data_IF_037050685489
#
_entry.id   IF_037050685489
#
_cell.length_a   1.000
_cell.length_b   1.000
_cell.length_c   1.000
_cell.angle_alpha   90.00
_cell.angle_beta   90.00
_cell.angle_gamma   90.00
#
_symmetry.space_group_name_H-M   'P 1'
#
loop_
_entity.id
_entity.type
_entity.pdbx_description
1 polymer ?
#
# COMPACT_ATOMS: atom_id res chain seq x y z
N UNK A 1 -5.35 5.14 9.32
CA UNK A 1 -3.60 4.97 10.04
C UNK A 1 -4.20 4.00 11.34
N UNK A 2 -4.96 3.93 11.93
CA UNK A 2 -5.05 3.08 13.32
C UNK A 2 -5.72 1.72 13.22
N UNK A 3 -6.80 2.26 12.17
CA UNK A 3 -7.86 0.67 11.92
C UNK A 3 -7.44 0.13 10.78
N UNK A 4 -6.31 1.01 9.84
CA UNK A 4 -6.30 0.78 8.59
C UNK A 4 -7.31 0.60 7.47
N UNK A 5 -8.64 1.18 7.72
CA UNK A 5 -10.00 1.38 6.72
C UNK A 5 -10.67 2.42 7.57
N UNK A 6 -11.37 3.00 6.61
CA UNK A 6 -12.24 4.34 6.76
C UNK A 6 -13.45 3.90 7.81
N UNK A 7 -13.77 5.03 8.58
CA UNK A 7 -14.71 4.48 9.45
C UNK A 7 -16.09 4.19 8.88
N UNK A 8 -16.48 4.95 7.84
CA UNK A 8 -17.63 4.63 6.75
C UNK A 8 -17.12 5.34 5.53
N UNK A 9 -17.72 4.73 4.33
CA UNK A 9 -17.30 4.93 3.03
C UNK A 9 -17.83 5.91 2.64
N UNK A 10 -19.19 6.51 2.92
CA UNK A 10 -19.74 8.18 2.63
C UNK A 10 -20.77 8.40 4.08
N UNK A 11 -21.03 9.46 3.89
CA UNK A 11 -21.51 10.31 4.86
C UNK A 11 -23.01 10.61 4.33
N UNK A 12 -23.43 9.00 4.35
CA UNK A 12 -24.56 9.05 4.26
C UNK A 12 -25.66 7.87 5.20
N UNK A 13 -27.08 8.09 4.71
CA UNK A 13 -28.38 7.18 5.93
C UNK A 13 -28.53 5.81 5.23
N UNK A 14 -27.61 5.79 4.18
CA UNK A 14 -27.77 4.04 3.27
C UNK A 14 -26.36 3.70 4.16
N UNK A 15 -25.63 4.37 4.65
CA UNK A 15 -24.51 3.68 4.95
C UNK A 15 -24.40 3.33 6.37
N UNK A 16 -24.58 1.82 6.53
CA UNK A 16 -24.90 1.46 8.02
C UNK A 16 -23.78 2.27 9.18
N UNK A 17 -22.25 2.47 8.72
CA UNK A 17 -21.47 2.90 9.71
C UNK A 17 -21.92 4.18 9.67
N UNK A 18 -22.29 5.10 8.97
CA UNK A 18 -22.50 6.26 9.19
C UNK A 18 -24.16 6.57 9.98
N UNK A 19 -24.81 5.75 9.73
CA UNK A 19 -26.74 5.65 10.48
C UNK A 19 -26.19 5.32 12.17
N UNK A 20 -25.11 4.78 12.34
CA UNK A 20 -24.74 4.40 13.73
C UNK A 20 -24.22 5.66 14.17
N UNK A 21 -23.34 6.43 13.51
CA UNK A 21 -22.90 7.88 14.12
C UNK A 21 -23.93 8.85 14.38
N UNK A 22 -25.17 8.75 13.05
CA UNK A 22 -26.22 9.66 13.58
C UNK A 22 -27.20 9.52 14.40
N UNK A 23 -27.50 7.52 14.48
CA UNK A 23 -28.20 7.97 15.65
C UNK A 23 -27.75 7.75 16.67
N UNK A 24 -26.46 8.02 17.28
CA UNK A 24 -25.73 8.08 18.51
C UNK A 24 -25.45 6.66 19.17
N UNK A 25 -25.62 5.72 18.27
CA UNK A 25 -25.65 4.32 18.68
C UNK A 25 -23.98 3.69 18.78
N UNK A 26 -23.29 4.64 19.17
CA UNK A 26 -21.89 4.19 19.16
C UNK A 26 -21.17 3.71 19.46
N UNK A 27 -21.93 2.64 20.79
CA UNK A 27 -21.43 0.86 20.83
C UNK A 27 -21.41 -0.27 19.43
N UNK A 28 -22.44 0.43 18.94
CA UNK A 28 -22.62 -0.75 17.96
C UNK A 28 -21.30 -0.14 16.52
N UNK A 29 -21.49 0.43 16.49
CA UNK A 29 -20.26 1.05 16.07
C UNK A 29 -18.55 0.49 15.91
N UNK A 30 -18.59 0.98 17.36
CA UNK A 30 -17.16 -0.22 17.85
C UNK A 30 -17.10 -1.65 17.90
N UNK A 31 -18.27 -1.70 18.30
CA UNK A 31 -18.30 -3.17 18.36
C UNK A 31 -17.81 -3.90 16.32
N UNK A 32 -18.77 -3.63 15.75
CA UNK A 32 -18.08 -3.94 14.49
C UNK A 32 -16.81 -3.52 13.76
N UNK A 33 -16.12 -2.29 14.50
CA UNK A 33 -15.12 -2.14 13.95
C UNK A 33 -13.72 -2.91 14.84
N UNK A 34 -14.25 -3.17 15.99
CA UNK A 34 -13.55 -4.22 17.38
C UNK A 34 -13.10 -5.88 17.05
N UNK A 35 -14.04 -6.36 15.44
CA UNK A 35 -13.93 -7.40 14.91
C UNK A 35 -12.72 -7.62 14.37
N UNK A 36 -11.30 -6.33 13.67
CA UNK A 36 -10.69 -6.37 13.27
C UNK A 36 -9.33 -5.82 13.99
N UNK A 37 -9.86 -4.93 14.90
CA UNK A 37 -8.42 -4.01 15.76
C UNK A 37 -9.16 -3.87 16.97
N UNK A 38 -8.58 -3.89 18.11
CA UNK A 38 -8.57 -3.12 19.53
C UNK A 38 -8.31 -1.59 20.18
N UNK A 39 -9.26 -1.09 20.29
CA UNK A 39 -9.25 0.34 20.76
C UNK A 39 -9.54 0.61 22.37
N UNK A 40 -8.44 1.69 22.87
CA UNK A 40 -8.52 2.31 23.70
C UNK A 40 -10.09 2.92 24.42
N UNK A 41 -10.12 2.93 25.43
CA UNK A 41 -11.66 3.38 25.74
C UNK A 41 -11.54 4.73 25.26
N UNK A 42 -10.31 5.83 25.75
CA UNK A 42 -10.34 6.69 25.32
C UNK A 42 -10.42 7.14 23.60
N UNK A 43 -9.87 7.09 23.03
CA UNK A 43 -9.27 6.72 21.87
C UNK A 43 -11.14 6.95 21.17
N UNK A 44 -11.76 5.73 21.57
CA UNK A 44 -13.18 5.53 21.33
C UNK A 44 -13.94 6.47 21.59
N UNK A 45 -13.86 7.33 23.10
CA UNK A 45 -14.54 8.60 23.26
C UNK A 45 -13.83 9.78 22.48
N UNK A 46 -12.47 9.69 22.00
CA UNK A 46 -12.39 10.67 21.29
C UNK A 46 -13.21 10.86 19.56
N UNK A 47 -12.82 9.91 19.62
CA UNK A 47 -12.98 9.33 17.96
C UNK A 47 -14.70 9.73 17.83
N UNK A 48 -15.43 8.80 18.92
CA UNK A 48 -16.73 9.35 18.77
C UNK A 48 -17.49 11.12 18.75
N UNK A 49 -16.70 11.89 19.42
CA UNK A 49 -16.73 13.31 19.65
C UNK A 49 -16.56 13.76 18.24
N UNK A 50 -15.54 13.29 17.57
CA UNK A 50 -14.90 14.16 16.28
C UNK A 50 -15.54 13.59 15.39
N UNK A 51 -16.19 12.68 15.14
CA UNK A 51 -16.97 12.00 14.21
C UNK A 51 -18.75 12.12 14.75
N UNK A 52 -19.19 13.17 15.66
CA UNK A 52 -20.61 13.71 15.74
C UNK A 52 -21.48 14.36 14.62
N UNK A 53 -22.53 13.41 14.53
CA UNK A 53 -23.37 14.41 13.59
C UNK A 53 -23.72 15.47 13.51
N UNK A 54 -23.96 16.13 14.80
CA UNK A 54 -24.40 17.52 15.28
C UNK A 54 -22.90 18.28 14.94
N UNK A 55 -22.65 19.16 14.29
CA UNK A 55 -21.55 20.33 14.72
C UNK A 55 -21.49 21.20 15.96
N UNK A 56 -22.31 21.45 16.61
CA UNK A 56 -22.28 22.23 17.60
C UNK A 56 -21.65 21.41 18.85
N UNK A 57 -21.81 19.51 18.68
CA UNK A 57 -20.99 18.85 19.82
C UNK A 57 -20.02 18.47 19.28
N UNK A 58 -19.64 18.58 18.18
CA UNK A 58 -18.19 18.03 18.00
C UNK A 58 -17.40 18.71 18.56
N UNK A 59 -15.94 18.31 19.04
CA UNK A 59 -14.89 19.00 19.80
C UNK A 59 -14.01 20.06 18.63
N UNK A 60 -14.04 21.06 19.19
CA UNK A 60 -12.89 22.04 18.87
C UNK A 60 -11.51 21.60 19.03
N UNK A 61 -10.23 22.00 17.65
CA UNK A 61 -9.37 21.71 17.82
C UNK A 61 -8.63 22.11 19.43
N UNK A 62 -8.72 22.44 20.04
CA UNK A 62 -8.11 22.94 21.10
C UNK A 62 -8.68 22.07 22.10
N UNK A 63 -9.85 21.67 21.85
CA UNK A 63 -10.89 20.25 22.49
C UNK A 63 -9.85 19.45 22.57
N UNK A 64 -9.89 18.86 21.25
CA UNK A 64 -8.94 17.51 20.55
C UNK A 64 -7.40 17.51 21.10
N UNK A 65 -7.00 18.80 21.17
CA UNK A 65 -5.68 18.92 21.98
C UNK A 65 -5.31 18.26 22.97
N UNK A 66 -6.75 18.55 24.67
CA UNK A 66 -6.61 18.64 25.63
C UNK A 66 -7.36 17.09 25.78
N UNK A 67 -7.36 16.39 25.18
CA UNK A 67 -8.11 15.53 25.28
C UNK A 67 -7.76 14.56 26.52
N UNK A 68 -7.68 13.29 26.85
CA UNK A 68 -6.93 12.08 27.57
C UNK A 68 -6.33 11.37 26.41
N UNK A 69 -6.60 11.05 25.51
CA UNK A 69 -5.94 10.40 24.75
C UNK A 69 -4.86 11.11 23.95
N UNK A 70 -5.10 12.62 23.39
CA UNK A 70 -4.00 13.24 23.55
C UNK A 70 -2.76 13.17 23.92
N UNK A 71 -3.20 13.67 25.57
CA UNK A 71 -2.39 14.20 26.20
C UNK A 71 -1.67 13.22 27.10
N UNK A 72 -1.96 11.69 26.29
CA UNK A 72 -0.68 10.37 26.66
C UNK A 72 0.82 10.67 26.54
N UNK A 73 1.59 10.11 27.55
CA UNK A 73 2.95 10.34 27.56
C UNK A 73 3.36 9.29 25.69
N UNK A 74 3.66 10.22 25.38
CA UNK A 74 4.37 10.16 23.76
C UNK A 74 6.18 9.63 24.02
N UNK A 75 6.11 8.37 23.25
CA UNK A 75 7.75 8.24 23.09
C UNK A 75 8.66 9.01 22.75
N UNK A 76 9.31 9.77 23.23
CA UNK A 76 10.79 10.20 21.97
C UNK A 76 11.28 9.34 20.97
N UNK A 77 11.95 9.75 20.01
CA UNK A 77 12.14 8.71 18.78
C UNK A 77 13.32 7.86 19.38
N UNK A 78 13.91 8.06 20.30
CA UNK A 78 14.75 7.01 20.86
C UNK A 78 14.08 6.26 21.63
N UNK A 79 13.23 6.54 22.44
CA UNK A 79 12.23 5.37 22.56
C UNK A 79 11.58 4.62 22.50
N UNK A 80 11.30 5.06 20.99
CA UNK A 80 10.06 4.68 19.95
C UNK A 80 10.97 3.38 18.99
N UNK A 81 11.99 3.76 18.98
CA UNK A 81 12.94 2.37 18.29
C UNK A 81 13.43 1.54 18.91
N UNK A 82 13.39 1.86 20.42
CA UNK A 82 13.78 0.71 21.07
C UNK A 82 12.19 -0.23 21.31
N UNK A 83 11.59 0.67 21.35
CA UNK A 83 10.35 -0.33 21.71
C UNK A 83 9.61 -1.15 20.18
N UNK A 84 9.77 -0.19 19.45
CA UNK A 84 9.64 -1.01 17.80
C UNK A 84 10.42 -2.38 17.52
N UNK A 85 11.71 -2.19 18.24
CA UNK A 85 12.85 -3.09 17.63
C UNK A 85 12.07 -4.05 18.69
N UNK A 86 11.91 -3.99 20.19
CA UNK A 86 11.69 -4.86 20.82
C UNK A 86 10.65 -5.72 20.16
N UNK A 87 9.35 -5.10 19.59
CA UNK A 87 7.93 -5.74 19.26
C UNK A 87 8.32 -6.38 18.06
N UNK A 88 9.45 -6.14 16.83
CA UNK A 88 9.66 -6.53 15.66
C UNK A 88 9.22 -8.23 16.09
N UNK A 89 10.19 -9.07 16.50
CA UNK A 89 10.15 -10.38 16.48
C UNK A 89 9.01 -10.91 16.33
N UNK A 90 7.90 -10.50 17.58
CA UNK A 90 6.62 -10.87 17.63
C UNK A 90 5.38 -10.50 16.68
N UNK A 91 5.63 -9.40 15.53
CA UNK A 91 4.86 -9.09 14.32
C UNK A 91 5.23 -10.08 13.67
N UNK A 92 7.06 -10.19 13.55
CA UNK A 92 7.58 -11.28 12.39
C UNK A 92 7.26 -12.25 12.57
N UNK A 93 6.64 -13.08 13.56
CA UNK A 93 6.56 -14.35 13.68
C UNK A 93 4.57 -14.54 13.36
N UNK A 94 3.98 -13.76 13.93
CA UNK A 94 2.22 -13.47 13.62
C UNK A 94 2.39 -13.28 12.10
N UNK A 95 3.30 -12.58 11.51
CA UNK A 95 3.02 -12.46 10.10
C UNK A 95 3.58 -13.85 9.40
N UNK A 96 4.49 -14.54 9.79
CA UNK A 96 4.72 -15.93 9.11
C UNK A 96 3.86 -16.98 9.46
N UNK A 97 3.20 -17.09 10.73
CA UNK A 97 1.89 -17.84 10.98
C UNK A 97 0.79 -17.80 9.85
N UNK A 98 0.45 -16.18 9.66
CA UNK A 98 -0.67 -15.74 9.26
C UNK A 98 -0.14 -16.13 7.50
N UNK A 99 0.92 -16.05 7.08
CA UNK A 99 1.06 -16.84 5.91
C UNK A 99 1.04 -18.24 5.40
N UNK A 100 1.38 -19.29 6.58
CA UNK A 100 1.41 -20.23 6.70
C UNK A 100 0.14 -20.76 6.56
N UNK A 101 -0.52 -20.18 7.11
CA UNK A 101 -2.27 -20.52 7.43
C UNK A 101 -2.96 -20.27 6.12
N UNK A 102 -2.77 -19.15 5.23
CA UNK A 102 -3.08 -19.15 4.39
C UNK A 102 -2.51 -19.80 3.26
N UNK A 103 -1.57 -19.88 3.07
CA UNK A 103 -1.31 -21.64 2.31
C UNK A 103 -1.90 -22.32 2.64
N UNK A 104 -2.00 -22.82 3.97
CA UNK A 104 -2.67 -24.41 3.68
C UNK A 104 -4.06 -24.58 3.71
N UNK A 105 -4.53 -23.06 3.67
CA UNK A 105 -6.35 -22.64 3.20
C UNK A 105 -6.45 -23.14 1.89
N UNK A 106 -5.35 -22.16 0.81
CA UNK A 106 -5.42 -21.68 0.05
C UNK A 106 -5.16 -23.70 -0.70
N UNK A 107 -4.43 -24.40 -0.42
CA UNK A 107 -4.08 -26.02 -0.63
C UNK A 107 -5.47 -26.73 -0.11
N UNK A 108 -6.56 -26.58 0.71
CA UNK A 108 -7.50 -27.54 1.12
C UNK A 108 -8.52 -26.77 -0.21
N UNK A 109 -8.56 -26.17 -0.21
CA UNK A 109 -9.91 -25.58 -1.19
C UNK A 109 -10.10 -25.92 -2.73
N UNK A 110 -8.46 -26.76 -3.54
CA UNK A 110 -8.44 -26.82 -4.53
C UNK A 110 -8.90 -28.74 -4.45
N UNK A 111 -9.31 -29.56 -3.54
CA UNK A 111 -9.28 -30.60 -3.62
C UNK A 111 -11.26 -30.75 -3.37
N UNK A 112 -12.42 -29.49 -3.10
CA UNK A 112 -13.59 -30.16 -3.25
C UNK A 112 -14.38 -28.83 -4.00
N UNK A 113 -14.20 -28.52 -4.75
CA UNK A 113 -15.05 -27.55 -5.91
C UNK A 113 -15.00 -27.64 -7.34
N UNK A 114 -15.96 -27.92 -7.65
CA UNK A 114 -16.70 -28.45 -9.08
C UNK A 114 -16.33 -26.95 -10.01
N UNK A 115 -16.32 -27.15 -10.83
CA UNK A 115 -15.76 -26.25 -12.23
C UNK A 115 -17.49 -25.64 -12.06
N UNK A 116 -17.53 -24.29 -11.89
CA UNK A 116 -18.26 -23.43 -12.65
C UNK A 116 -18.14 -21.29 -12.19
N UNK A 117 -16.96 -20.75 -12.27
CA UNK A 117 -17.19 -19.51 -11.84
C UNK A 117 -15.60 -18.61 -12.69
N UNK A 118 -15.75 -17.49 -13.50
CA UNK A 118 -15.21 -16.95 -14.27
C UNK A 118 -13.65 -16.90 -13.82
N UNK A 119 -12.68 -17.51 -14.35
CA UNK A 119 -11.16 -17.27 -13.84
C UNK A 119 -10.68 -15.94 -14.50
N UNK A 120 -10.18 -15.06 -14.20
CA UNK A 120 -8.61 -14.59 -14.46
C UNK A 120 -8.04 -15.39 -14.25
N UNK A 121 -6.87 -16.32 -15.27
CA UNK A 121 -6.96 -16.79 -14.79
C UNK A 121 -5.18 -16.90 -14.13
N UNK A 122 -4.79 -17.76 -13.65
CA UNK A 122 -3.33 -17.82 -12.95
C UNK A 122 -2.41 -17.53 -14.19
N UNK A 123 -1.57 -16.79 -14.79
CA UNK A 123 -0.42 -17.17 -15.44
C UNK A 123 -0.36 -16.66 -16.66
N UNK A 124 -0.95 -15.45 -17.56
CA UNK A 124 -0.57 -14.75 -18.47
C UNK A 124 0.49 -13.69 -18.48
N UNK A 125 1.73 -13.71 -18.39
CA UNK A 125 2.83 -12.97 -18.32
C UNK A 125 2.74 -11.65 -18.86
N UNK A 126 3.09 -10.42 -18.53
CA UNK A 126 2.92 -9.53 -19.77
C UNK A 126 3.55 -9.88 -20.89
N UNK A 127 3.22 -9.85 -22.18
CA UNK A 127 4.15 -9.53 -23.56
C UNK A 127 5.04 -8.29 -22.77
N UNK A 128 6.18 -8.62 -23.08
CA UNK A 128 7.24 -7.42 -23.06
C UNK A 128 6.64 -6.66 -24.14
N UNK A 129 7.12 -5.09 -23.78
CA UNK A 129 6.68 -4.11 -25.20
C UNK A 129 8.12 -3.78 -25.71
N UNK A 130 8.05 -3.76 -26.61
CA UNK A 130 9.49 -3.42 -27.00
C UNK A 130 9.83 -2.20 -26.96
N UNK A 131 10.74 -1.55 -26.19
CA UNK A 131 11.31 -0.53 -26.42
C UNK A 131 12.69 0.04 -26.79
N UNK A 132 12.66 1.50 -27.31
CA UNK A 132 13.96 1.88 -27.87
C UNK A 132 14.92 2.20 -26.26
N UNK A 133 15.80 1.51 -26.91
CA UNK A 133 17.04 2.08 -25.31
C UNK A 133 17.70 2.83 -25.90
N UNK A 134 18.20 3.03 -27.35
CA UNK A 134 18.95 4.05 -27.67
C UNK A 134 19.28 4.86 -27.70
N UNK A 135 17.83 6.22 -27.88
CA UNK A 135 17.16 7.31 -27.40
C UNK A 135 17.25 7.29 -25.66
N UNK A 136 17.63 6.63 -24.75
CA UNK A 136 17.11 6.88 -23.27
C UNK A 136 18.25 7.84 -23.07
N UNK A 137 17.79 8.79 -22.05
CA UNK A 137 18.84 9.43 -21.66
C UNK A 137 19.89 9.33 -20.71
N UNK A 138 20.92 9.68 -20.18
CA UNK A 138 21.77 8.91 -19.20
C UNK A 138 21.30 9.01 -17.26
N UNK A 139 21.09 7.98 -17.24
CA UNK A 139 20.01 8.03 -15.74
C UNK A 139 20.36 8.93 -14.75
N UNK A 140 19.55 9.54 -14.22
CA UNK A 140 20.49 10.48 -13.06
C UNK A 140 20.20 9.53 -11.78
N UNK A 141 20.85 9.78 -10.87
CA UNK A 141 20.62 9.58 -9.37
C UNK A 141 19.54 10.94 -8.67
N UNK A 142 18.61 9.87 -7.88
CA UNK A 142 17.55 10.82 -7.18
C UNK A 142 17.81 10.15 -6.17
N UNK A 143 18.39 11.46 -5.10
CA UNK A 143 18.20 11.31 -3.54
C UNK A 143 16.69 11.77 -3.45
N UNK A 144 16.06 10.30 -2.77
CA UNK A 144 14.68 11.06 -2.34
C UNK A 144 14.54 12.31 -0.88
N UNK A 145 13.83 13.48 -1.54
CA UNK A 145 14.35 14.63 -0.27
C UNK A 145 13.41 13.63 0.92
N UNK A 146 12.38 13.16 0.51
CA UNK A 146 11.06 12.32 1.67
C UNK A 146 11.37 11.41 1.22
N UNK A 147 10.85 10.31 2.47
CA UNK A 147 11.15 8.87 2.11
C UNK A 147 9.51 8.65 1.87
N UNK A 148 9.62 7.77 0.51
CA UNK A 148 8.25 7.52 -0.57
C UNK A 148 8.30 6.29 -0.20
N UNK A 149 7.49 6.09 0.27
CA UNK A 149 6.73 4.51 0.47
C UNK A 149 6.22 3.77 -0.60
N UNK A 150 6.19 4.36 -1.73
CA UNK A 150 5.84 3.77 -2.89
C UNK A 150 6.63 3.26 -4.03
N UNK A 151 7.99 2.78 -3.23
CA UNK A 151 8.81 2.31 -4.64
C UNK A 151 9.00 0.49 -4.08
N UNK A 152 9.47 0.17 -5.51
CA UNK A 152 9.64 -1.39 -5.95
C UNK A 152 10.99 -1.06 -6.13
N UNK A 153 11.64 -1.96 -5.56
CA UNK A 153 12.52 -2.61 -5.76
C UNK A 153 13.40 -3.45 -6.90
N UNK A 154 13.99 -3.15 -7.41
CA UNK A 154 14.16 -3.94 -9.15
C UNK A 154 16.11 -4.38 -8.91
N UNK A 155 16.10 -5.33 -9.35
CA UNK A 155 17.61 -6.37 -9.43
C UNK A 155 18.09 -6.26 -10.73
N UNK A 156 16.95 -5.61 -11.32
CA UNK A 156 17.55 -5.99 -13.36
C UNK A 156 17.93 -4.19 -13.28
N UNK A 157 18.57 -4.43 -14.66
CA UNK A 157 19.12 -3.33 -15.23
C UNK A 157 17.99 -1.81 -15.16
N UNK A 158 18.24 -0.68 -15.34
CA UNK A 158 17.31 0.44 -15.42
C UNK A 158 16.65 0.34 -17.35
N UNK A 159 17.49 -0.29 -18.01
CA UNK A 159 16.09 -0.22 -19.60
C UNK A 159 15.23 -1.34 -18.84
N UNK A 160 15.99 -2.94 -18.22
CA UNK A 160 14.75 -3.85 -18.45
C UNK A 160 13.65 -3.41 -17.09
N UNK A 161 14.12 -2.94 -16.30
CA UNK A 161 13.02 -2.31 -15.27
C UNK A 161 12.20 -1.41 -16.26
N UNK A 162 12.26 -0.61 -16.60
CA UNK A 162 11.47 0.31 -17.51
C UNK A 162 10.75 -0.44 -18.59
N UNK A 163 11.08 -1.15 -18.95
CA UNK A 163 10.38 -2.07 -20.15
C UNK A 163 9.52 -3.30 -19.06
N UNK A 164 9.87 -3.57 -18.21
CA UNK A 164 9.06 -4.17 -17.48
C UNK A 164 7.98 -3.76 -17.00
N UNK A 165 8.08 -2.42 -15.99
CA UNK A 165 7.68 -1.53 -15.79
C UNK A 165 6.06 -1.56 -16.82
N UNK A 166 6.90 -0.87 -17.36
CA UNK A 166 5.67 -0.73 -19.15
C UNK A 166 4.52 -1.95 -19.72
N UNK A 167 5.28 -3.44 -19.81
CA UNK A 167 4.66 -4.35 -19.94
C UNK A 167 3.62 -4.55 -18.90
N UNK A 168 4.11 -4.69 -17.61
CA UNK A 168 2.77 -4.91 -16.49
C UNK A 168 1.82 -3.57 -16.48
N UNK A 169 2.22 -2.36 -17.18
CA UNK A 169 1.19 -1.34 -16.89
C UNK A 169 0.13 -1.50 -17.82
N UNK A 170 0.93 -1.74 -19.21
CA UNK A 170 0.01 -2.15 -20.54
C UNK A 170 -0.70 -3.36 -20.00
N UNK A 171 -0.02 -4.26 -19.38
CA UNK A 171 -1.27 -5.44 -19.21
C UNK A 171 -2.65 -5.29 -18.30
N UNK A 172 -2.80 -3.93 -17.49
CA UNK A 172 -4.22 -3.65 -17.25
C UNK A 172 -5.04 -3.31 -17.76
N UNK A 173 -4.88 -3.01 -19.41
CA UNK A 173 -5.76 -3.36 -20.55
C UNK A 173 -6.64 -1.58 -20.44
N UNK A 174 -6.74 -0.51 -19.34
CA UNK A 174 -7.72 0.53 -19.49
C UNK A 174 -6.68 1.23 -18.74
N UNK A 175 -5.59 1.52 -19.51
CA UNK A 175 -4.25 2.65 -18.74
C UNK A 175 -4.30 3.19 -20.17
N UNK A 176 -3.74 4.51 -20.38
CA UNK A 176 -3.42 5.65 -21.00
C UNK A 176 -1.67 5.71 -20.58
N UNK A 177 -0.84 5.28 -21.24
CA UNK A 177 0.74 5.96 -20.91
C UNK A 177 1.32 6.38 -21.98
N UNK A 178 1.59 7.26 -21.21
CA UNK A 178 3.00 8.62 -21.93
C UNK A 178 4.25 8.05 -21.48
N UNK A 179 5.07 7.82 -22.43
CA UNK A 179 6.98 7.51 -21.60
C UNK A 179 7.63 9.09 -22.22
N UNK A 180 8.31 9.16 -21.02
CA UNK A 180 9.48 10.62 -21.06
C UNK A 180 10.78 9.95 -20.73
N UNK A 181 11.71 9.59 -21.56
CA UNK A 181 12.82 8.41 -21.24
C UNK A 181 12.53 7.57 -19.82
N UNK A 182 13.06 7.82 -18.34
CA UNK A 182 12.68 6.73 -17.62
C UNK A 182 11.55 6.70 -16.73
N UNK A 183 10.64 8.00 -17.01
CA UNK A 183 9.62 8.27 -16.46
C UNK A 183 8.12 8.08 -17.39
N UNK A 184 7.34 7.78 -16.56
CA UNK A 184 6.09 7.25 -17.30
C UNK A 184 5.05 7.44 -16.53
N UNK A 185 4.06 8.41 -17.29
CA UNK A 185 2.73 8.84 -17.10
C UNK A 185 1.68 8.11 -17.53
N UNK A 186 0.98 7.53 -16.05
CA UNK A 186 -0.47 6.85 -16.81
C UNK A 186 -1.53 7.74 -16.04
N UNK A 187 -2.44 7.30 -16.88
CA UNK A 187 -3.85 7.98 -16.74
C UNK A 187 -4.63 6.84 -17.25
N UNK A 188 -5.51 6.68 -16.13
CA UNK A 188 -6.39 5.57 -15.37
C UNK A 188 -8.23 5.80 -15.46
N UNK A 189 -8.39 5.43 -16.27
CA UNK A 189 -10.60 5.32 -16.07
C UNK A 189 -10.75 3.95 -15.40
N UNK A 190 -11.45 4.30 -13.99
CA UNK A 190 -11.94 3.99 -13.53
C UNK A 190 -13.15 4.12 -13.21
N UNK A 191 -14.42 3.48 -12.40
CA UNK A 191 -15.89 4.16 -12.33
C UNK A 191 -15.75 4.52 -11.61
N UNK A 192 -14.64 4.59 -10.28
CA UNK A 192 -15.04 5.86 -9.42
C UNK A 192 -13.92 7.38 -9.87
N UNK A 193 -13.95 7.50 -10.89
CA UNK A 193 -13.37 8.59 -11.78
C UNK A 193 -11.72 8.53 -12.49
N UNK A 194 -11.45 9.49 -12.94
CA UNK A 194 -9.59 9.51 -13.61
C UNK A 194 -8.82 9.35 -12.69
N UNK A 195 -8.02 8.64 -12.37
CA UNK A 195 -6.87 8.39 -11.58
C UNK A 195 -5.34 8.77 -12.77
N UNK A 196 -4.61 9.43 -12.19
CA UNK A 196 -3.31 10.24 -12.95
C UNK A 196 -1.94 9.73 -11.91
N UNK A 197 -1.32 9.53 -12.63
CA UNK A 197 0.33 8.77 -11.38
C UNK A 197 1.16 8.82 -12.61
N UNK A 198 2.36 9.03 -11.84
CA UNK A 198 3.99 8.54 -12.48
C UNK A 198 4.52 7.54 -11.89
N UNK A 199 5.28 6.64 -12.32
CA UNK A 199 6.37 5.48 -12.28
C UNK A 199 7.72 6.28 -12.86
N UNK A 200 8.65 6.35 -12.12
CA UNK A 200 9.92 6.35 -12.33
C UNK A 200 11.12 5.76 -11.93
N UNK A 201 12.06 5.67 -13.07
CA UNK A 201 13.28 4.18 -13.09
C UNK A 201 13.84 5.34 -12.55
N UNK A 202 14.78 4.93 -11.63
CA UNK A 202 15.47 5.88 -10.27
C UNK A 202 17.04 4.97 -9.94
N UNK A 203 17.91 5.14 -10.31
CA UNK A 203 19.18 4.47 -9.66
C UNK A 203 19.32 4.90 -7.80
N UNK A 204 19.32 3.27 -7.34
CA UNK A 204 19.40 3.08 -6.13
C UNK A 204 20.52 4.13 -5.19
N UNK A 205 20.26 5.84 -4.33
CA UNK A 205 21.01 5.79 -3.64
C UNK A 205 21.84 4.49 -2.78
N UNK A 206 23.59 4.82 -2.52
CA UNK A 206 23.96 4.09 -1.41
C UNK A 206 23.72 4.44 -0.04
N UNK A 207 22.84 3.72 0.95
CA UNK A 207 22.45 3.64 1.81
C UNK A 207 23.94 3.47 2.36
N UNK A 208 24.51 4.44 3.35
CA UNK A 208 25.87 4.33 4.14
C UNK A 208 25.34 3.16 5.05
N UNK A 209 26.00 2.05 5.14
CA UNK A 209 26.19 0.93 6.42
C UNK A 209 24.69 -0.01 6.01
N UNK A 210 24.86 -0.11 4.72
CA UNK A 210 23.68 -1.53 4.01
C UNK A 210 24.56 -2.20 3.76
N UNK A 211 24.00 -3.87 3.35
CA UNK A 211 24.71 -4.68 2.96
C UNK A 211 24.72 -4.08 1.21
N UNK A 212 26.14 -4.11 0.29
CA UNK A 212 26.58 -3.75 -0.92
C UNK A 212 25.46 -3.70 -1.68
N UNK A 213 24.46 -2.68 -1.68
CA UNK A 213 23.42 -2.61 -3.05
C UNK A 213 24.50 -3.06 -4.49
N UNK A 214 24.16 -3.35 -5.44
CA UNK A 214 24.44 -3.60 -6.83
C UNK A 214 24.33 -2.14 -7.46
N UNK A 215 26.09 -1.94 -7.83
CA UNK A 215 26.40 -0.87 -8.18
C UNK A 215 25.22 -0.27 -9.64
N UNK A 216 24.23 -1.26 -9.68
CA UNK A 216 23.08 -0.71 -11.00
C UNK A 216 22.41 -0.96 -10.71
N UNK A 217 21.75 -1.04 -9.06
CA UNK A 217 20.85 -1.35 -7.90
C UNK A 217 19.04 -0.16 -8.72
N UNK A 218 18.60 -0.43 -9.31
CA UNK A 218 17.72 0.47 -9.45
C UNK A 218 16.19 0.48 -8.54
N UNK A 219 15.36 1.43 -8.70
CA UNK A 219 14.32 1.57 -8.37
C UNK A 219 13.48 2.15 -8.73
N UNK A 220 11.64 1.38 -8.52
CA UNK A 220 10.41 2.18 -8.93
C UNK A 220 10.05 3.06 -8.34
N UNK A 221 9.62 4.05 -8.79
CA UNK A 221 8.97 5.18 -7.97
C UNK A 221 7.44 5.69 -8.58
N UNK A 222 6.26 5.15 -7.59
CA UNK A 222 5.22 5.31 -7.90
C UNK A 222 4.49 6.94 -7.44
N UNK A 223 4.23 7.80 -8.07
CA UNK A 223 3.86 8.71 -7.50
C UNK A 223 2.16 9.14 -7.89
N UNK A 224 1.56 9.60 -7.00
CA UNK A 224 0.27 9.85 -7.45
C UNK A 224 0.28 11.42 -7.60
N UNK A 225 -0.27 11.71 -9.15
CA UNK A 225 -0.80 13.06 -8.79
C UNK A 225 -2.44 13.23 -8.64
N UNK A 226 -3.10 12.63 -9.13
CA UNK A 226 -4.72 13.11 -8.94
C UNK A 226 -5.29 11.97 -8.99
N UNK A 227 -6.57 11.90 -8.08
CA UNK A 227 -7.55 10.81 -8.63
C UNK A 227 -7.35 9.80 -6.79
N UNK A 228 -8.51 9.34 -7.02
CA UNK A 228 -8.77 8.14 -5.62
C UNK A 228 -7.31 6.98 -5.38
N UNK A 229 -7.27 7.41 -4.02
CA UNK A 229 -6.35 6.74 -3.61
C UNK A 229 -6.11 5.60 -3.67
N UNK A 230 -7.34 4.99 -3.28
CA UNK A 230 -7.87 3.53 -3.20
C UNK A 230 -7.68 2.67 -4.70
N UNK A 231 -7.62 3.50 -5.60
CA UNK A 231 -7.35 3.08 -7.15
C UNK A 231 -5.78 2.70 -7.64
N UNK A 232 -4.99 4.24 -6.63
CA UNK A 232 -3.77 4.27 -7.02
C UNK A 232 -2.93 3.29 -6.08
N UNK A 233 -3.93 2.52 -4.79
CA UNK A 233 -2.79 1.71 -4.12
C UNK A 233 -3.00 0.27 -4.48
N UNK A 234 -4.55 0.00 -5.18
CA UNK A 234 -4.64 -0.62 -5.85
C UNK A 234 -3.91 -1.33 -7.16
N UNK A 235 -3.27 -0.21 -7.87
CA UNK A 235 -2.73 -0.48 -8.80
C UNK A 235 -1.19 -0.76 -8.80
N UNK A 236 -0.53 -0.14 -7.53
CA UNK A 236 0.45 -0.12 -6.89
C UNK A 236 1.01 -1.63 -6.72
N UNK A 237 -0.19 -2.06 -5.65
CA UNK A 237 -0.12 -3.49 -5.27
C UNK A 237 0.04 -4.36 -6.12
N UNK A 238 -0.57 -4.28 -7.46
CA UNK A 238 -0.88 -5.22 -8.49
C UNK A 238 0.91 -5.07 -9.37
N UNK A 239 1.16 -4.31 -9.35
CA UNK A 239 2.39 -4.09 -10.00
C UNK A 239 3.58 -4.75 -8.94
N UNK A 240 3.39 -4.44 -7.59
CA UNK A 240 4.18 -5.05 -6.95
C UNK A 240 4.30 -6.63 -6.81
N UNK A 241 3.33 -7.54 -6.94
CA UNK A 241 2.92 -8.94 -7.43
C UNK A 241 4.13 -9.38 -8.46
N UNK A 242 4.04 -8.24 -9.37
CA UNK A 242 4.87 -9.20 -10.35
C UNK A 242 6.40 -9.10 -10.47
N UNK A 243 6.52 -7.49 -10.03
CA UNK A 243 8.13 -7.42 -9.43
C UNK A 243 8.91 -8.56 -8.51
N UNK A 244 7.69 -9.37 -7.95
CA UNK A 244 8.08 -10.51 -6.98
C UNK A 244 8.57 -11.69 -7.17
N UNK A 245 7.84 -11.89 -8.57
CA UNK A 245 9.03 -12.97 -9.39
C UNK A 245 9.45 -13.09 -10.45
N UNK A 246 10.39 -14.19 -10.39
CA UNK A 246 11.88 -14.09 -11.05
C UNK A 246 11.12 -14.50 -12.45
N UNK A 247 12.20 -14.75 -13.42
CA UNK A 247 11.99 -14.98 -15.09
C UNK A 247 11.50 -15.85 -15.09
N UNK A 248 10.79 -17.10 -14.81
CA UNK A 248 10.33 -18.41 -14.38
C UNK A 248 9.07 -18.52 -13.95
N UNK A 249 8.44 -17.53 -13.14
CA UNK A 249 7.14 -16.73 -12.76
C UNK A 249 7.31 -17.60 -11.54
N UNK A 250 8.42 -18.44 -10.41
CA UNK A 250 8.23 -18.49 -9.10
C UNK A 250 8.63 -17.29 -8.46
N UNK A 251 7.76 -17.20 -7.21
CA UNK A 251 8.12 -16.08 -6.07
C UNK A 251 9.47 -16.24 -6.33
N UNK A 252 10.46 -15.07 -6.16
CA UNK A 252 11.82 -14.93 -5.80
C UNK A 252 11.47 -14.43 -4.01
N UNK A 253 12.28 -16.13 -3.98
CA UNK A 253 12.99 -16.49 -1.93
C UNK A 253 13.48 -15.20 -1.78
N UNK A 254 12.86 -13.99 -1.48
CA UNK A 254 13.16 -12.95 -0.37
C UNK A 254 13.68 -12.93 0.68
N UNK A 255 15.27 -13.68 0.87
CA UNK A 255 15.96 -12.80 2.20
C UNK A 255 15.35 -11.07 2.42
N UNK A 256 14.61 -10.60 3.30
CA UNK A 256 14.55 -9.64 3.31
C UNK A 256 14.98 -8.36 2.88
N UNK A 257 14.12 -7.71 1.85
CA UNK A 257 14.90 -6.10 1.50
C UNK A 257 13.34 -5.48 2.33
N UNK A 258 14.03 -4.98 3.52
CA UNK A 258 13.43 -4.13 4.72
C UNK A 258 12.70 -2.75 4.35
N UNK A 259 12.55 -2.73 3.39
CA UNK A 259 11.10 -1.55 2.06
C UNK A 259 9.98 -1.41 2.03
N UNK A 260 9.54 -2.57 1.37
CA UNK A 260 8.26 -2.66 0.84
C UNK A 260 7.20 -2.79 2.35
N UNK A 261 6.98 -1.61 3.12
CA UNK A 261 5.91 -1.12 3.83
C UNK A 261 4.88 -1.42 3.22
N UNK A 262 4.54 -2.48 3.57
CA UNK A 262 2.47 -2.51 2.92
C UNK A 262 1.93 -2.23 4.78
N UNK A 263 2.16 -1.29 4.88
CA UNK A 263 1.52 -1.21 6.27
C UNK A 263 -0.48 -1.35 6.30
N UNK A 264 -0.80 -2.45 6.90
CA UNK A 264 -2.54 -2.35 6.76
C UNK A 264 -2.37 -1.25 8.18
#
# INVERSE_FOLDING_TARGET
>A
MYAGYPPYVQPSLKDWWFQKLVTGTYELFWTAHERQCKFSKDFKDLISRMLRFDDKRRLTAEQIMKHSWCAKKTLNQHELVQELTRRKPKVDTAKLEQKLNRKNNDSMDFTRGGAQGMALGPGSRPKLVDVDFKTLPKLERHEPDVKTYTVIHSRKSAPLTLQYTLSVLAHMGNVKITRVGYSIECTVHSTAGILVFTAEVVLRAHVPGGADAPKDAVDVEFRRLSGAFHDFRRIYRHCCRFFQCDESGNPVSTQRADGCSAYS
#
